data_IF_083156928166
#
_entry.id   IF_083156928166
#
_cell.length_a   1.000
_cell.length_b   1.000
_cell.length_c   1.000
_cell.angle_alpha   90.00
_cell.angle_beta   90.00
_cell.angle_gamma   90.00
#
_symmetry.space_group_name_H-M   'P 1'
#
loop_
_entity.id
_entity.type
_entity.pdbx_description
1 polymer ?
#
# COMPACT_ATOMS: atom_id res chain seq x y z
N UNK A 1 -7.36 3.99 34.61
CA UNK A 1 -7.51 4.80 33.21
C UNK A 1 -5.88 4.75 33.36
N UNK A 2 -5.04 4.59 32.13
CA UNK A 2 -3.69 4.72 32.34
C UNK A 2 -4.20 5.89 30.36
N UNK A 3 -4.07 6.84 30.45
CA UNK A 3 -3.86 7.77 29.88
C UNK A 3 -2.09 7.32 28.96
N UNK A 4 -1.84 7.12 27.67
CA UNK A 4 -1.08 6.83 26.71
C UNK A 4 -0.90 8.29 26.53
N UNK A 5 0.26 8.93 26.77
CA UNK A 5 1.13 9.93 26.58
C UNK A 5 1.72 9.39 25.25
N UNK A 6 1.35 10.51 24.21
CA UNK A 6 2.04 10.27 22.95
C UNK A 6 3.42 11.46 22.63
N UNK A 7 4.21 10.79 22.96
CA UNK A 7 5.78 11.72 22.97
C UNK A 7 5.19 12.48 21.54
N UNK A 8 5.66 13.63 21.58
CA UNK A 8 5.69 14.19 19.99
C UNK A 8 6.86 14.36 19.56
N UNK A 9 6.52 13.75 17.97
CA UNK A 9 7.40 13.70 16.84
C UNK A 9 6.78 15.18 16.76
N UNK A 10 8.36 15.78 16.39
CA UNK A 10 9.06 17.49 15.94
C UNK A 10 8.07 18.18 15.36
N UNK A 11 7.93 19.19 16.44
CA UNK A 11 7.41 19.86 16.40
C UNK A 11 7.09 21.17 14.62
N UNK A 12 6.18 20.38 14.41
CA UNK A 12 5.65 21.35 13.17
C UNK A 12 4.54 21.90 13.32
N UNK A 13 4.91 23.56 13.56
CA UNK A 13 3.48 24.51 14.09
C UNK A 13 2.61 23.72 12.73
N UNK A 14 2.13 23.25 12.46
CA UNK A 14 0.87 23.62 11.41
C UNK A 14 -0.53 24.44 12.34
N UNK A 15 -0.39 25.47 12.20
CA UNK A 15 -1.51 26.52 12.50
C UNK A 15 -2.87 25.48 11.98
N UNK A 16 -2.96 24.53 12.21
CA UNK A 16 -4.61 24.13 12.14
C UNK A 16 -5.75 24.90 12.75
N UNK A 17 -6.36 25.98 11.90
CA UNK A 17 -7.11 26.69 12.26
C UNK A 17 -8.41 26.05 13.01
N UNK A 18 -8.91 24.70 12.52
CA UNK A 18 -9.75 24.16 12.82
C UNK A 18 -10.07 22.37 12.85
N UNK A 19 -10.53 21.77 13.67
CA UNK A 19 -10.48 20.29 13.58
C UNK A 19 -12.05 20.26 12.23
N UNK A 20 -13.19 21.33 12.19
CA UNK A 20 -13.83 20.93 11.24
C UNK A 20 -13.07 21.35 9.93
N UNK A 21 -12.23 22.39 9.41
CA UNK A 21 -11.47 22.45 8.54
C UNK A 21 -10.69 21.02 8.20
N UNK A 22 -10.23 20.22 8.64
CA UNK A 22 -9.69 19.06 8.54
C UNK A 22 -10.77 18.13 7.90
N UNK A 23 -11.35 17.86 9.07
CA UNK A 23 -12.71 17.04 8.63
C UNK A 23 -13.44 17.30 7.36
N UNK A 24 -13.67 18.64 7.15
CA UNK A 24 -14.41 19.06 6.28
C UNK A 24 -13.28 18.41 4.77
N UNK A 25 -11.45 18.45 4.73
CA UNK A 25 -10.96 17.87 3.63
C UNK A 25 -10.95 16.17 3.94
N UNK A 26 -11.31 15.52 4.48
CA UNK A 26 -11.83 14.42 4.50
C UNK A 26 -13.14 13.95 4.01
N UNK A 27 -14.55 14.82 3.55
CA UNK A 27 -15.88 14.68 3.16
C UNK A 27 -15.17 15.05 1.93
N UNK A 28 -14.51 15.47 1.17
CA UNK A 28 -14.11 14.90 -0.49
C UNK A 28 -13.42 14.39 -0.42
N UNK A 29 -12.90 13.20 -0.14
CA UNK A 29 -12.62 11.67 -0.22
C UNK A 29 -13.20 10.68 -0.70
N UNK A 30 -14.82 10.78 -0.47
CA UNK A 30 -16.09 10.14 -0.52
C UNK A 30 -16.24 9.62 -1.97
N UNK A 31 -16.29 10.43 -2.76
CA UNK A 31 -16.96 10.07 -4.56
C UNK A 31 -15.75 10.83 -5.04
N UNK A 32 -15.46 9.64 -5.85
CA UNK A 32 -15.24 9.16 -7.19
C UNK A 32 -13.59 9.95 -7.82
N UNK A 33 -12.77 10.35 -7.28
CA UNK A 33 -11.68 11.11 -7.28
C UNK A 33 -10.44 10.07 -7.77
N UNK A 34 -10.23 10.33 -9.40
CA UNK A 34 -8.81 9.21 -9.04
C UNK A 34 -7.93 9.75 -8.64
N UNK A 35 -7.72 8.51 -7.57
CA UNK A 35 -6.62 9.23 -6.23
C UNK A 35 -5.53 9.70 -6.66
N UNK A 36 -4.82 9.07 -8.09
CA UNK A 36 -3.63 9.98 -8.60
C UNK A 36 -3.85 11.18 -8.34
N UNK A 37 -4.98 11.84 -9.12
CA UNK A 37 -4.73 13.26 -8.83
C UNK A 37 -4.85 13.30 -7.71
N UNK A 38 -5.84 13.43 -6.18
CA UNK A 38 -5.48 13.88 -5.06
C UNK A 38 -4.24 13.57 -4.46
N UNK A 39 -2.86 12.21 -4.61
CA UNK A 39 -1.89 12.83 -4.46
C UNK A 39 -0.93 13.41 -4.73
N UNK A 40 -1.21 13.85 -5.95
CA UNK A 40 -0.52 14.72 -6.89
C UNK A 40 -1.21 16.36 -6.38
N UNK A 41 -1.89 16.48 -5.83
CA UNK A 41 -2.77 17.79 -5.06
C UNK A 41 -1.97 18.55 -4.33
N UNK A 42 -2.22 19.95 -4.57
CA UNK A 42 -1.33 21.18 -3.78
C UNK A 42 -1.46 21.09 -2.57
N UNK A 43 -2.48 20.45 -2.00
CA UNK A 43 -2.47 20.12 -0.45
C UNK A 43 -1.74 19.00 -0.15
N UNK A 44 -1.80 17.98 -0.75
CA UNK A 44 -1.26 16.59 -0.30
C UNK A 44 0.16 16.97 -0.49
N UNK A 45 0.55 17.81 -1.66
CA UNK A 45 2.43 17.78 -1.60
C UNK A 45 2.54 18.88 -0.34
N UNK A 46 1.82 19.73 0.24
CA UNK A 46 2.56 20.98 0.74
C UNK A 46 2.54 20.09 2.15
N UNK A 47 1.72 19.16 2.42
CA UNK A 47 1.20 18.20 4.05
C UNK A 47 1.65 17.02 4.04
N UNK A 48 2.68 16.65 2.82
CA UNK A 48 3.75 15.66 3.44
C UNK A 48 4.73 15.56 3.99
N UNK A 49 4.89 14.55 4.29
CA UNK A 49 6.25 15.01 5.70
C UNK A 49 7.28 13.69 5.25
N UNK A 50 6.77 12.99 4.23
CA UNK A 50 7.22 11.37 3.90
C UNK A 50 7.88 11.60 2.38
N UNK A 51 8.23 10.64 1.81
CA UNK A 51 8.32 9.98 0.62
C UNK A 51 8.52 8.73 0.46
N UNK A 52 7.68 8.37 -0.53
CA UNK A 52 7.91 6.65 -1.05
C UNK A 52 8.76 7.13 -2.21
N UNK A 53 9.91 6.09 -2.68
CA UNK A 53 10.72 6.19 -3.78
C UNK A 53 10.09 4.56 -4.54
N UNK A 54 9.34 4.80 -5.22
CA UNK A 54 9.04 3.54 -6.10
C UNK A 54 10.49 3.32 -7.07
N UNK A 55 10.51 2.31 -6.92
CA UNK A 55 11.88 1.70 -7.64
C UNK A 55 10.93 0.40 -8.69
N UNK A 56 11.10 0.63 -10.21
CA UNK A 56 10.84 -0.18 -11.26
C UNK A 56 11.40 -0.09 -12.49
N UNK A 57 12.36 -1.39 -12.36
CA UNK A 57 13.67 -1.61 -13.42
C UNK A 57 14.46 -0.16 -13.07
N UNK A 58 14.50 0.71 -13.98
CA UNK A 58 15.20 1.95 -14.41
C UNK A 58 14.18 3.00 -13.86
N UNK A 59 13.11 2.94 -14.04
CA UNK A 59 12.18 3.66 -13.77
C UNK A 59 12.35 4.00 -11.87
N UNK A 60 12.41 5.21 -11.38
CA UNK A 60 12.62 5.86 -10.11
C UNK A 60 11.23 6.98 -10.16
N UNK A 61 10.23 6.61 -9.24
CA UNK A 61 9.29 7.69 -9.11
C UNK A 61 8.80 8.04 -7.43
N UNK A 62 8.96 9.28 -7.10
CA UNK A 62 9.17 9.58 -5.48
C UNK A 62 7.03 10.02 -5.76
N UNK A 63 6.72 9.31 -4.68
CA UNK A 63 4.86 10.00 -3.80
C UNK A 63 5.27 10.23 -2.76
N UNK A 64 4.96 11.83 -2.78
CA UNK A 64 4.85 12.36 -1.51
C UNK A 64 3.16 11.62 -0.41
N UNK A 65 3.78 11.24 0.63
CA UNK A 65 2.68 10.50 1.55
C UNK A 65 3.16 11.63 3.37
N UNK A 66 2.11 10.91 4.26
CA UNK A 66 1.85 10.79 5.16
C UNK A 66 2.22 9.98 6.29
N UNK A 67 3.14 10.43 7.17
CA UNK A 67 3.80 9.24 8.14
C UNK A 67 2.79 8.83 9.17
N UNK A 68 1.96 9.41 9.68
CA UNK A 68 1.03 8.94 10.24
C UNK A 68 -0.32 8.01 9.74
N UNK A 69 -0.51 8.61 8.72
CA UNK A 69 -1.43 7.43 7.65
C UNK A 69 -0.81 6.04 7.62
N UNK A 70 0.54 5.93 7.12
CA UNK A 70 1.46 5.02 7.19
C UNK A 70 1.39 3.85 8.33
N UNK A 71 1.71 4.35 9.59
CA UNK A 71 1.76 3.81 10.65
C UNK A 71 0.49 3.57 11.23
N UNK A 72 -0.42 4.19 10.65
CA UNK A 72 -1.84 3.87 11.29
C UNK A 72 -1.95 2.63 10.64
N UNK A 73 -1.88 2.44 9.30
CA UNK A 73 -2.71 1.51 8.33
C UNK A 73 -1.22 -0.04 8.43
N UNK A 74 0.04 0.26 8.80
CA UNK A 74 0.66 -0.83 8.44
C UNK A 74 2.01 -0.53 9.81
N UNK A 75 1.51 -2.37 10.33
CA UNK A 75 2.65 -2.20 11.82
C UNK A 75 4.26 -2.24 10.69
N UNK A 76 4.56 -2.42 9.62
CA UNK A 76 5.57 -2.24 9.07
C UNK A 76 6.02 -0.48 8.74
N UNK A 77 5.71 0.50 8.48
CA UNK A 77 5.81 1.64 8.38
C UNK A 77 5.99 1.99 10.00
N UNK A 78 5.03 2.00 10.82
CA UNK A 78 4.98 2.22 12.14
C UNK A 78 5.91 1.69 12.69
N UNK A 79 6.57 0.51 12.73
CA UNK A 79 8.14 -0.08 13.25
C UNK A 79 9.42 0.82 11.90
N UNK A 80 9.30 0.93 10.98
CA UNK A 80 10.35 1.27 10.66
C UNK A 80 10.68 2.94 10.46
N UNK A 81 9.36 3.58 10.88
CA UNK A 81 9.51 4.94 10.95
C UNK A 81 9.78 5.77 12.54
N UNK A 82 9.74 4.35 13.45
CA UNK A 82 10.26 4.70 15.34
C UNK A 82 11.38 4.00 15.31
N UNK A 83 11.79 3.01 14.19
CA UNK A 83 13.29 2.65 14.54
C UNK A 83 14.60 3.36 14.73
N UNK A 84 14.62 4.51 14.14
CA UNK A 84 15.76 5.41 14.34
C UNK A 84 16.36 5.14 13.38
N UNK A 85 16.44 4.16 12.45
CA UNK A 85 17.19 4.15 11.44
C UNK A 85 17.12 5.20 10.20
N UNK A 86 18.24 5.23 9.56
CA UNK A 86 18.28 6.27 8.34
C UNK A 86 17.02 6.81 7.44
N UNK A 87 15.80 5.91 7.30
CA UNK A 87 15.00 5.85 6.91
C UNK A 87 14.15 6.95 7.16
N UNK A 88 13.90 7.01 8.60
CA UNK A 88 12.88 7.31 9.47
C UNK A 88 14.04 9.03 10.10
N UNK A 89 15.22 9.28 9.55
CA UNK A 89 16.08 10.10 9.94
C UNK A 89 15.66 11.49 8.33
N UNK A 90 15.84 10.62 7.34
CA UNK A 90 15.67 11.33 6.01
C UNK A 90 13.94 11.50 5.03
N UNK A 91 13.29 10.64 5.67
CA UNK A 91 12.07 10.79 5.39
C UNK A 91 11.55 10.24 4.29
N UNK A 92 12.29 9.19 3.81
CA UNK A 92 12.24 8.90 2.57
C UNK A 92 12.64 7.14 2.42
N UNK A 93 11.81 6.21 2.13
CA UNK A 93 11.41 5.00 2.23
C UNK A 93 11.15 4.48 0.48
N UNK A 94 12.06 3.83 0.38
CA UNK A 94 12.40 2.82 -0.58
C UNK A 94 11.49 1.52 -1.01
N UNK A 95 10.74 1.42 -2.10
CA UNK A 95 10.70 0.06 -2.50
C UNK A 95 10.17 -0.19 -3.87
N UNK A 96 10.09 -1.49 -4.17
CA UNK A 96 10.63 -2.46 -5.25
C UNK A 96 9.30 -2.94 -5.78
N UNK A 97 8.72 -2.19 -6.76
CA UNK A 97 7.19 -2.32 -7.27
C UNK A 97 6.84 -1.23 -8.56
N UNK A 98 6.13 -1.82 -9.53
CA UNK A 98 5.60 -0.76 -10.45
C UNK A 98 4.75 0.22 -9.51
N UNK A 99 4.82 1.51 -9.97
CA UNK A 99 3.45 2.37 -9.12
C UNK A 99 2.43 1.91 -9.38
N UNK A 100 2.06 1.67 -10.70
CA UNK A 100 0.11 0.88 -10.14
C UNK A 100 0.35 0.03 -9.58
N UNK A 101 0.77 -0.54 -8.87
CA UNK A 101 1.03 -1.69 -7.76
C UNK A 101 0.67 -0.79 -6.43
N UNK A 102 1.07 0.17 -6.29
CA UNK A 102 1.60 0.92 -5.08
C UNK A 102 0.38 2.16 -4.55
N UNK A 103 0.06 2.24 -5.52
CA UNK A 103 -1.42 3.52 -6.12
C UNK A 103 -2.65 2.87 -4.94
N UNK A 104 -2.89 1.60 -5.27
CA UNK A 104 -4.17 0.66 -4.75
C UNK A 104 -3.93 0.89 -3.19
N UNK A 105 -2.53 0.54 -2.59
CA UNK A 105 -2.00 -0.06 -1.27
C UNK A 105 -2.21 1.66 -1.04
N UNK A 106 -1.96 3.08 -1.14
CA UNK A 106 -1.81 4.29 -0.88
C UNK A 106 -3.02 4.51 -0.68
N UNK A 107 -4.23 4.19 -1.82
CA UNK A 107 -5.59 4.62 -2.04
C UNK A 107 -6.22 4.11 -0.58
N UNK A 108 -6.35 2.46 -0.19
CA UNK A 108 -6.97 1.67 0.98
C UNK A 108 -6.07 2.68 2.06
N UNK A 109 -4.49 2.65 2.38
CA UNK A 109 -3.89 3.43 3.49
C UNK A 109 -5.29 5.04 3.69
N UNK A 110 -5.08 5.45 3.00
CA UNK A 110 -5.87 7.33 2.93
C UNK A 110 -7.20 6.87 3.39
N UNK A 111 -8.55 6.21 2.23
CA UNK A 111 -9.79 6.00 2.24
C UNK A 111 -10.24 4.62 3.09
N UNK A 112 -9.49 3.62 3.36
CA UNK A 112 -9.94 2.31 3.80
C UNK A 112 -10.26 1.47 2.52
N UNK A 113 -10.34 1.73 1.50
CA UNK A 113 -10.80 1.16 0.09
C UNK A 113 -10.26 1.32 -0.76
N UNK A 114 -10.24 -0.09 -2.07
CA UNK A 114 -9.83 0.16 -3.21
C UNK A 114 -10.63 0.02 -4.06
N UNK A 115 -10.71 1.02 -5.33
CA UNK A 115 -10.97 0.89 -6.19
C UNK A 115 -11.36 -0.44 -6.68
N UNK A 116 -12.65 -0.95 -7.14
CA UNK A 116 -12.99 -2.09 -7.59
C UNK A 116 -12.84 -2.77 -9.21
N UNK A 117 -11.97 -1.59 -10.12
CA UNK A 117 -11.82 -1.15 -11.24
C UNK A 117 -10.28 -1.92 -12.08
N UNK A 118 -9.22 -1.87 -10.11
CA UNK A 118 -8.24 -2.02 -10.10
C UNK A 118 -8.07 -3.93 -10.03
N UNK A 119 -8.89 -4.62 -9.24
CA UNK A 119 -9.00 -6.10 -9.94
C UNK A 119 -9.82 -6.43 -10.59
N UNK A 120 -9.27 -6.41 -12.19
CA UNK A 120 -9.38 -6.70 -13.18
C UNK A 120 -8.45 -8.05 -13.64
N UNK A 121 -8.68 -8.89 -14.64
CA UNK A 121 -7.79 -9.91 -15.05
C UNK A 121 -6.54 -9.30 -15.88
N UNK A 122 -6.51 -8.28 -16.56
CA UNK A 122 -5.86 -7.66 -16.94
C UNK A 122 -4.44 -6.72 -16.39
N UNK A 123 -5.11 -6.77 -15.28
CA UNK A 123 -3.85 -6.26 -13.81
C UNK A 123 -3.26 -7.57 -13.27
N UNK A 124 -3.15 -8.53 -13.65
CA UNK A 124 -2.99 -9.85 -12.70
C UNK A 124 -1.39 -9.53 -12.45
N UNK A 125 -0.71 -9.43 -13.36
CA UNK A 125 1.01 -8.43 -12.73
C UNK A 125 0.91 -8.32 -11.54
N UNK A 126 0.41 -6.68 -12.01
CA UNK A 126 0.08 -5.52 -11.00
C UNK A 126 0.07 -6.43 -9.61
N UNK A 127 -1.45 -7.01 -9.62
CA UNK A 127 -2.12 -7.65 -8.50
C UNK A 127 -1.16 -8.27 -7.89
N UNK A 128 -0.01 -9.07 -8.53
CA UNK A 128 0.89 -10.22 -8.12
C UNK A 128 2.10 -9.21 -6.90
N UNK A 129 2.32 -8.07 -7.51
CA UNK A 129 3.50 -6.88 -7.42
C UNK A 129 2.62 -6.47 -6.20
N UNK A 130 1.18 -6.11 -6.02
CA UNK A 130 0.53 -5.63 -5.24
C UNK A 130 1.04 -6.57 -3.91
N UNK A 131 0.31 -8.00 -4.27
CA UNK A 131 0.17 -9.03 -2.86
C UNK A 131 1.67 -9.22 -1.85
N UNK A 132 2.83 -8.93 -3.08
CA UNK A 132 4.00 -9.04 -2.39
C UNK A 132 4.63 -7.91 -1.81
N UNK A 133 3.90 -6.66 -2.10
CA UNK A 133 3.97 -5.68 -1.04
C UNK A 133 3.24 -5.25 0.52
N UNK A 134 1.75 -5.97 -0.05
CA UNK A 134 1.23 -6.12 1.27
C UNK A 134 1.27 -6.75 2.33
N UNK A 135 1.94 -8.20 1.80
CA UNK A 135 2.84 -8.87 2.35
C UNK A 135 3.78 -8.33 3.28
N UNK A 136 4.72 -7.38 2.97
CA UNK A 136 5.83 -7.17 3.26
C UNK A 136 5.89 -5.70 4.24
N UNK A 137 4.53 -5.25 3.86
CA UNK A 137 3.71 -4.17 4.44
C UNK A 137 2.99 -4.29 6.16
N UNK A 138 2.57 -5.74 5.97
CA UNK A 138 1.95 -6.04 7.41
C UNK A 138 0.53 -5.92 7.30
N UNK A 139 -0.02 -6.06 5.82
CA UNK A 139 -1.60 -5.11 5.74
C UNK A 139 -2.38 -6.52 5.15
N UNK A 140 -3.05 -7.36 6.97
CA UNK A 140 -3.61 -8.66 6.59
C UNK A 140 -5.04 -8.76 5.90
N UNK A 141 -5.70 -7.52 6.35
CA UNK A 141 -7.46 -7.18 5.18
C UNK A 141 -6.58 -7.40 4.23
N UNK A 142 -5.90 -6.55 3.38
CA UNK A 142 -5.66 -6.05 2.24
C UNK A 142 -5.00 -7.53 1.49
N UNK A 143 -4.26 -8.07 1.91
CA UNK A 143 -3.53 -9.07 1.55
C UNK A 143 -4.52 -10.47 1.68
N UNK A 144 -5.43 -10.79 2.17
CA UNK A 144 -6.57 -11.39 2.26
C UNK A 144 -7.59 -11.56 0.79
N UNK A 145 -7.86 -10.06 0.51
CA UNK A 145 -8.70 -9.43 -0.43
C UNK A 145 -8.03 -9.69 -1.81
N UNK A 146 -6.58 -9.48 -2.06
CA UNK A 146 -5.22 -9.74 -3.00
C UNK A 146 -5.56 -11.18 -3.47
N UNK A 147 -5.19 -11.98 -2.34
CA UNK A 147 -5.50 -13.76 -2.56
C UNK A 147 -7.00 -14.23 -3.31
N UNK A 148 -8.15 -13.41 -2.79
CA UNK A 148 -8.92 -13.96 -3.65
C UNK A 148 -9.26 -13.80 -4.84
N UNK A 149 -8.56 -12.59 -5.34
CA UNK A 149 -8.18 -12.20 -6.55
C UNK A 149 -6.94 -13.05 -7.58
N UNK A 150 -6.26 -13.44 -7.19
CA UNK A 150 -5.37 -13.65 -7.40
C UNK A 150 -5.62 -15.58 -7.48
N UNK A 151 -6.77 -15.99 -6.85
CA UNK A 151 -6.85 -17.59 -6.95
C UNK A 151 -8.41 -17.16 -8.22
N UNK A 152 -8.63 -16.42 -8.33
CA UNK A 152 -10.21 -16.30 -9.22
C UNK A 152 -9.38 -15.63 -10.46
N UNK A 153 -8.92 -15.18 -10.79
CA UNK A 153 -7.86 -14.90 -12.36
C UNK A 153 -7.15 -15.64 -12.57
N UNK A 154 -6.31 -16.73 -11.85
CA UNK A 154 -5.73 -17.77 -12.22
C UNK A 154 -6.15 -18.73 -13.32
N UNK A 155 -5.50 -18.74 -14.43
CA UNK A 155 -5.61 -19.76 -15.97
C UNK A 155 -4.51 -19.96 -16.49
N UNK A 156 -4.66 -20.67 -17.96
CA UNK A 156 -3.90 -21.36 -18.45
C UNK A 156 -2.69 -20.45 -18.92
N UNK A 157 -3.17 -19.10 -18.94
CA UNK A 157 -2.64 -18.18 -19.47
C UNK A 157 -1.41 -16.57 -18.51
N UNK A 158 -2.43 -17.13 -17.42
CA UNK A 158 -1.08 -16.15 -16.05
C UNK A 158 -0.64 -16.92 -15.35
N UNK A 159 -0.64 -18.53 -15.47
CA UNK A 159 -0.41 -18.89 -14.11
C UNK A 159 1.22 -19.00 -14.30
N UNK A 160 1.78 -19.17 -15.17
CA UNK A 160 3.55 -18.93 -15.47
C UNK A 160 4.16 -17.52 -14.58
N UNK A 161 2.99 -16.79 -14.89
CA UNK A 161 3.29 -14.99 -14.03
C UNK A 161 3.13 -15.60 -12.35
N UNK A 162 2.32 -16.17 -12.22
CA UNK A 162 2.37 -16.86 -10.69
C UNK A 162 3.46 -17.20 -10.09
N UNK A 163 3.76 -18.45 -11.40
CA UNK A 163 5.34 -19.19 -10.66
C UNK A 163 6.43 -18.35 -10.58
N UNK A 164 6.83 -17.12 -11.47
CA UNK A 164 7.80 -16.32 -11.51
C UNK A 164 7.77 -15.25 -10.68
N UNK A 165 6.43 -15.01 -10.09
CA UNK A 165 6.58 -14.13 -8.65
C UNK A 165 6.60 -14.24 -7.79
N UNK A 166 7.75 -15.77 -6.91
CA UNK A 166 7.96 -16.45 -6.15
C UNK A 166 7.16 -16.24 -5.29
N UNK A 167 6.08 -16.12 -5.10
CA UNK A 167 4.50 -16.06 -3.96
C UNK A 167 4.49 -17.18 -3.79
N UNK A 168 5.26 -18.45 -4.96
CA UNK A 168 4.45 -20.46 -4.55
C UNK A 168 5.62 -20.57 -3.69
N UNK A 169 6.36 -19.76 -3.67
CA UNK A 169 7.53 -20.96 -2.75
C UNK A 169 8.05 -20.27 -0.98
N UNK A 170 6.77 -19.46 -0.69
CA UNK A 170 6.62 -18.87 0.46
C UNK A 170 5.83 -20.18 1.32
N UNK A 171 6.51 -20.19 2.44
CA UNK A 171 6.18 -21.17 3.87
C UNK A 171 4.77 -20.67 4.36
N UNK A 172 3.67 -20.38 3.60
CA UNK A 172 2.46 -19.79 3.71
C UNK A 172 1.42 -19.96 3.53
N UNK A 173 -0.17 -20.24 4.29
CA UNK A 173 -0.95 -20.88 3.96
C UNK A 173 -1.70 -20.61 2.85
N UNK A 174 -1.65 -19.40 2.24
CA UNK A 174 -2.17 -19.52 0.89
C UNK A 174 -1.41 -19.72 -0.07
N UNK A 175 0.38 -19.79 -0.29
CA UNK A 175 1.13 -20.40 -1.37
C UNK A 175 0.53 -22.10 -1.18
N UNK A 176 0.50 -23.00 -0.06
CA UNK A 176 -0.05 -24.33 -0.01
C UNK A 176 -1.27 -23.97 -0.44
N UNK A 177 -2.66 -23.18 -0.42
CA UNK A 177 -3.78 -23.09 -0.78
C UNK A 177 -3.39 -23.36 -2.73
N UNK A 178 -2.87 -22.38 -2.98
CA UNK A 178 -2.05 -21.75 -4.64
C UNK A 178 -1.75 -23.27 -4.97
N UNK A 179 -0.90 -23.81 -4.99
CA UNK A 179 -0.22 -24.82 -5.54
C UNK A 179 -1.17 -26.28 -5.05
N UNK A 180 -2.23 -26.49 -3.94
CA UNK A 180 -3.36 -27.21 -4.55
C UNK A 180 -4.13 -27.04 -5.16
N UNK A 181 -4.61 -25.81 -5.44
CA UNK A 181 -5.63 -25.68 -6.81
C UNK A 181 -4.90 -25.62 -8.36
N UNK A 182 -3.53 -25.14 -8.25
CA UNK A 182 -2.70 -25.67 -9.63
C UNK A 182 -3.07 -26.98 -9.71
N UNK A 183 -2.09 -27.83 -8.43
CA UNK A 183 -2.06 -29.65 -9.24
C UNK A 183 -3.76 -29.92 -9.64
N UNK A 184 -5.10 -29.18 -9.23
CA UNK A 184 -6.39 -30.08 -9.20
C UNK A 184 -6.51 -29.38 -10.81
N UNK A 185 -6.10 -28.42 -11.41
CA UNK A 185 -6.82 -27.70 -11.94
C UNK A 185 -5.66 -28.02 -13.35
N UNK A 186 -4.77 -27.88 -13.44
CA UNK A 186 -3.88 -27.12 -14.86
C UNK A 186 -3.03 -28.13 -14.79
N UNK A 187 -3.44 -29.79 -15.04
CA UNK A 187 -2.78 -30.73 -15.36
C UNK A 187 -3.11 -31.37 -17.11
#
# INVERSE_FOLDING_TARGET
MHLVEYKRCRDVHIEVTSYEGWLSGQTILTTNTNFENLIQSKIMVKTSDIKLIVKSGEKIEAIKCHSNHLCIKSPYFFNLLESGFLESEIGEIETQCSKEAIIPILQYIYTGEIERGFFIKENYDTILEMYSKVCEYEMEKVKSIVEVFILAFLDQYNYKLLVQSTILNRDDPFSMKAMKFIANYFK
#
